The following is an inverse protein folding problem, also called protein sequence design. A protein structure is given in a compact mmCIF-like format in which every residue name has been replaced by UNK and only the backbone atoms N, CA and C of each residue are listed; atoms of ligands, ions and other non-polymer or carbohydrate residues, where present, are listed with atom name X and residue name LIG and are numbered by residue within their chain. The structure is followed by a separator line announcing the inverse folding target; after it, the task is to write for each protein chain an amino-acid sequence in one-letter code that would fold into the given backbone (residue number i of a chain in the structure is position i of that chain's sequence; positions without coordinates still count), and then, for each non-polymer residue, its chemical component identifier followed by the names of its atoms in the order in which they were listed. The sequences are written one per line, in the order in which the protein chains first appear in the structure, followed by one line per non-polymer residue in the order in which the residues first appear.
data_IF_924918869490
#
_entry.id   IF_924918869490
#
_cell.length_a   1.000
_cell.length_b   1.000
_cell.length_c   1.000
_cell.angle_alpha   90.00
_cell.angle_beta   90.00
_cell.angle_gamma   90.00
#
_symmetry.space_group_name_H-M   'P 1'
#
loop_
_entity.id
_entity.type
_entity.pdbx_description
1 polymer ?
#
# COMPACT_ATOMS: atom_id res chain seq x y z
N UNK A 1 28.51 20.57 -11.61
CA UNK A 1 28.89 20.41 -9.15
C UNK A 1 28.06 19.56 -8.80
N UNK A 2 26.38 19.08 -9.76
CA UNK A 2 25.59 17.95 -8.95
C UNK A 2 25.44 16.77 -9.41
N UNK A 3 26.50 16.49 -10.58
CA UNK A 3 26.54 14.52 -10.67
C UNK A 3 27.90 14.22 -10.11
N UNK A 4 28.24 15.22 -9.82
CA UNK A 4 29.17 14.72 -8.36
C UNK A 4 28.91 13.94 -7.20
N UNK A 5 27.94 14.68 -6.65
CA UNK A 5 27.55 14.19 -5.65
C UNK A 5 26.66 12.82 -5.74
N UNK A 6 26.00 13.09 -6.60
CA UNK A 6 25.25 11.66 -7.22
C UNK A 6 26.33 10.36 -7.40
N UNK A 7 27.30 10.38 -8.20
CA UNK A 7 28.07 9.49 -8.39
C UNK A 7 28.97 9.06 -7.37
N UNK A 8 29.01 10.12 -6.65
CA UNK A 8 29.86 9.71 -5.32
C UNK A 8 29.55 8.69 -4.21
N UNK A 9 28.15 8.94 -3.52
CA UNK A 9 27.20 8.50 -2.92
C UNK A 9 26.67 7.29 -3.45
N UNK A 10 26.66 7.08 -5.03
CA UNK A 10 26.77 5.33 -5.41
C UNK A 10 27.53 4.63 -5.34
N UNK A 11 28.59 5.09 -5.41
CA UNK A 11 30.43 4.82 -5.25
C UNK A 11 30.30 4.11 -3.78
N UNK A 12 29.54 4.79 -2.97
CA UNK A 12 29.67 4.71 -1.41
C UNK A 12 28.97 3.54 -0.81
N UNK A 13 28.03 3.05 -1.73
CA UNK A 13 26.94 2.49 -1.31
C UNK A 13 27.18 0.77 -1.79
N UNK A 14 28.58 0.92 -2.80
CA UNK A 14 28.84 -0.43 -3.05
C UNK A 14 29.28 -1.39 -1.64
N UNK A 15 29.34 -2.72 -1.49
CA UNK A 15 29.60 -3.67 -0.73
C UNK A 15 31.09 -4.12 -1.42
N UNK A 16 31.90 -4.94 -0.73
CA UNK A 16 32.95 -5.27 -0.94
C UNK A 16 32.72 -6.36 -2.07
N UNK A 17 31.79 -6.50 -2.31
CA UNK A 17 31.52 -7.80 -3.70
C UNK A 17 31.51 -7.09 -4.70
N UNK A 18 31.05 -5.88 -4.73
CA UNK A 18 30.45 -5.06 -5.99
C UNK A 18 31.66 -4.22 -6.61
N UNK A 19 32.78 -4.06 -5.40
CA UNK A 19 33.79 -3.41 -5.41
C UNK A 19 35.14 -4.60 -6.33
N UNK A 20 34.96 -5.39 -6.34
CA UNK A 20 35.50 -6.49 -6.86
C UNK A 20 34.67 -6.77 -8.12
N UNK A 21 33.66 -6.81 -8.26
CA UNK A 21 33.58 -6.87 -9.61
C UNK A 21 33.66 -5.52 -10.08
N UNK A 22 33.57 -4.43 -10.15
CA UNK A 22 34.01 -3.16 -10.48
C UNK A 22 35.80 -3.15 -11.09
N UNK A 23 36.54 -3.44 -10.25
CA UNK A 23 37.39 -3.67 -10.75
C UNK A 23 37.96 -4.95 -11.39
N UNK A 24 37.12 -5.48 -11.76
CA UNK A 24 37.55 -6.87 -12.33
C UNK A 24 37.05 -6.62 -13.99
N UNK A 25 35.65 -5.71 -14.07
CA UNK A 25 35.61 -5.11 -15.53
C UNK A 25 36.25 -4.06 -15.55
N UNK A 26 36.87 -2.97 -14.91
CA UNK A 26 37.92 -2.67 -15.30
C UNK A 26 39.18 -2.76 -16.07
N UNK A 27 39.33 -4.10 -15.16
CA UNK A 27 40.80 -5.10 -15.99
C UNK A 27 40.31 -5.66 -17.03
N UNK A 28 38.93 -6.66 -17.17
CA UNK A 28 38.82 -6.77 -18.66
C UNK A 28 38.62 -6.14 -19.49
N UNK A 29 38.52 -4.66 -19.37
CA UNK A 29 38.61 -3.49 -20.37
C UNK A 29 39.91 -2.85 -20.66
N UNK A 30 40.98 -2.81 -19.89
CA UNK A 30 42.41 -2.91 -19.95
C UNK A 30 42.60 -3.58 -20.55
N UNK A 31 42.58 -5.31 -20.21
CA UNK A 31 43.07 -6.15 -21.44
C UNK A 31 42.61 -5.69 -22.33
N UNK A 32 41.43 -5.96 -22.71
CA UNK A 32 40.54 -5.67 -24.21
C UNK A 32 41.68 -4.75 -25.04
N UNK A 33 41.74 -2.97 -24.08
CA UNK A 33 42.43 -2.53 -25.04
C UNK A 33 44.03 -2.47 -25.34
N UNK A 34 44.55 -2.98 -24.52
CA UNK A 34 45.55 -3.73 -24.91
C UNK A 34 46.16 -4.87 -25.99
N UNK A 35 45.34 -5.78 -25.41
CA UNK A 35 45.28 -7.26 -26.42
C UNK A 35 44.24 -7.93 -28.22
N UNK A 36 43.37 -7.03 -28.06
CA UNK A 36 42.58 -7.00 -29.02
C UNK A 36 42.13 -5.74 -30.02
N UNK A 37 42.01 -6.25 -31.49
CA UNK A 37 41.74 -4.17 -32.44
C UNK A 37 40.45 -4.55 -32.55
N UNK A 38 39.51 -5.67 -31.80
CA UNK A 38 38.08 -5.08 -32.12
C UNK A 38 37.75 -3.71 -31.58
N UNK A 39 36.73 -3.32 -32.56
CA UNK A 39 36.09 -1.86 -32.07
C UNK A 39 34.80 -1.62 -31.65
N UNK A 40 34.95 -2.70 -30.02
CA UNK A 40 33.62 -2.84 -29.33
C UNK A 40 34.34 -4.21 -28.63
N UNK A 41 33.29 -3.87 -27.22
CA UNK A 41 33.05 -5.03 -26.58
C UNK A 41 31.92 -4.82 -25.83
N UNK A 42 31.57 -6.28 -24.82
CA UNK A 42 30.64 -6.19 -23.90
C UNK A 42 30.72 -6.29 -22.70
N UNK A 43 29.76 -5.82 -21.87
CA UNK A 43 30.31 -6.23 -20.21
C UNK A 43 28.81 -6.25 -19.83
N UNK A 44 28.39 -7.95 -19.32
CA UNK A 44 27.12 -7.58 -18.94
C UNK A 44 26.82 -7.84 -17.33
N UNK A 45 26.34 -6.75 -17.09
CA UNK A 45 26.75 -5.98 -15.56
C UNK A 45 24.64 -6.03 -15.29
N UNK A 46 23.82 -7.13 -14.74
CA UNK A 46 23.04 -7.26 -14.22
C UNK A 46 22.31 -5.61 -13.32
N UNK A 47 22.89 -5.66 -12.09
CA UNK A 47 22.79 -4.72 -11.53
C UNK A 47 22.71 -3.21 -12.32
N UNK A 48 21.59 -2.52 -12.39
CA UNK A 48 21.16 -1.32 -12.48
C UNK A 48 22.21 -0.15 -12.26
N UNK A 49 22.36 -0.15 -10.75
CA UNK A 49 23.59 0.76 -10.22
C UNK A 49 25.03 0.34 -10.78
N UNK A 50 25.27 -0.77 -11.00
CA UNK A 50 26.77 -1.39 -11.21
C UNK A 50 27.19 -0.80 -12.63
N UNK A 51 25.82 -1.11 -13.51
CA UNK A 51 25.93 -0.30 -15.01
C UNK A 51 26.39 1.10 -14.73
N UNK A 52 25.54 1.96 -13.91
CA UNK A 52 25.66 3.34 -13.82
C UNK A 52 27.26 3.94 -13.68
N UNK A 53 27.53 3.06 -12.59
CA UNK A 53 28.93 3.06 -11.73
C UNK A 53 30.23 2.97 -12.80
N UNK A 54 29.95 1.62 -13.98
CA UNK A 54 30.73 0.98 -14.89
C UNK A 54 31.07 1.97 -15.78
N UNK A 55 29.52 2.49 -16.34
CA UNK A 55 29.81 3.96 -17.21
C UNK A 55 30.61 4.73 -16.97
N UNK A 56 30.75 5.57 -15.85
CA UNK A 56 31.20 6.56 -15.07
C UNK A 56 32.59 6.14 -14.75
N UNK A 57 32.57 5.28 -14.37
CA UNK A 57 34.28 4.87 -14.12
C UNK A 57 35.11 4.58 -15.27
N UNK A 58 34.66 3.95 -16.07
CA UNK A 58 35.24 3.49 -17.77
C UNK A 58 35.28 4.67 -18.08
N UNK A 59 34.76 5.53 -18.55
CA UNK A 59 35.03 6.79 -18.84
C UNK A 59 36.23 7.69 -18.08
N UNK A 60 36.07 7.43 -16.84
CA UNK A 60 36.93 8.31 -16.21
C UNK A 60 38.71 7.77 -16.07
N UNK A 61 38.43 6.35 -16.51
CA UNK A 61 39.50 6.06 -16.45
C UNK A 61 40.43 5.58 -17.80
N UNK A 62 39.48 5.58 -18.91
CA UNK A 62 39.74 5.46 -20.19
C UNK A 62 39.22 6.57 -21.18
N UNK A 63 39.90 8.09 -21.03
CA UNK A 63 39.69 8.80 -21.73
C UNK A 63 39.09 8.73 -23.17
N UNK A 64 39.89 7.58 -24.22
CA UNK A 64 39.56 7.57 -25.48
C UNK A 64 38.90 6.38 -25.69
N UNK A 65 36.72 6.01 -24.63
CA UNK A 65 36.46 4.79 -24.55
C UNK A 65 34.82 5.95 -24.50
N UNK A 66 34.15 5.09 -25.42
CA UNK A 66 32.71 5.43 -25.48
C UNK A 66 31.68 4.31 -25.06
N UNK A 67 31.32 4.71 -24.53
CA UNK A 67 29.93 3.52 -23.54
C UNK A 67 28.56 3.82 -23.71
N UNK A 68 28.02 3.05 -23.81
CA UNK A 68 25.98 3.18 -24.18
C UNK A 68 25.36 2.15 -23.23
N UNK A 69 24.09 1.75 -22.87
CA UNK A 69 23.69 0.78 -22.95
C UNK A 69 22.71 -0.03 -24.46
N UNK A 70 22.91 -1.39 -24.15
CA UNK A 70 22.77 -1.70 -25.55
C UNK A 70 21.49 -1.42 -26.07
N UNK A 71 21.35 -1.84 -27.49
CA UNK A 71 19.38 -1.14 -28.05
C UNK A 71 18.92 -2.16 -27.76
N UNK A 72 19.16 -3.76 -27.57
CA UNK A 72 18.67 -5.02 -27.56
C UNK A 72 18.59 -5.56 -26.28
N UNK A 73 19.48 -4.81 -25.35
CA UNK A 73 19.87 -5.89 -24.26
C UNK A 73 19.98 -4.73 -23.06
N UNK A 74 18.98 -4.34 -21.89
CA UNK A 74 19.39 -3.11 -21.24
C UNK A 74 20.74 -3.76 -20.01
N UNK A 75 20.54 -4.66 -20.18
CA UNK A 75 21.65 -5.41 -19.03
C UNK A 75 23.32 -5.12 -19.74
N UNK A 76 23.24 -5.40 -20.98
CA UNK A 76 24.58 -5.21 -21.32
C UNK A 76 25.17 -3.64 -21.68
N UNK A 77 26.22 -3.40 -21.36
CA UNK A 77 26.84 -2.28 -20.87
C UNK A 77 28.47 -2.45 -22.63
N UNK A 78 27.69 -1.50 -23.03
CA UNK A 78 28.84 -1.59 -24.70
C UNK A 78 29.95 -0.46 -25.03
N UNK A 79 30.86 -0.73 -25.04
CA UNK A 79 31.89 0.31 -25.26
C UNK A 79 32.43 0.41 -26.41
N UNK A 80 33.03 1.04 -26.97
CA UNK A 80 33.41 1.64 -27.95
C UNK A 80 35.24 1.96 -27.87
N UNK A 81 35.96 1.35 -28.81
CA UNK A 81 36.83 2.13 -28.67
C UNK A 81 37.42 3.45 -29.52
N UNK A 82 37.56 4.21 -29.49
CA UNK A 82 37.70 5.97 -30.25
C UNK A 82 36.92 6.06 -31.21
N UNK A 83 36.62 7.20 -31.80
CA UNK A 83 36.22 7.39 -33.21
C UNK A 83 35.80 6.91 -34.45
N UNK A 84 36.78 5.85 -34.00
CA UNK A 84 36.76 5.43 -35.62
C UNK A 84 35.10 4.09 -35.67
N UNK A 85 34.24 4.25 -34.71
CA UNK A 85 33.09 4.03 -35.41
C UNK A 85 31.97 5.11 -35.67
N UNK A 86 31.79 5.31 -36.77
CA UNK A 86 31.44 6.64 -37.45
C UNK A 86 29.69 6.39 -36.78
N UNK A 87 29.37 7.91 -35.72
CA UNK A 87 28.25 7.63 -35.42
C UNK A 87 28.02 7.26 -34.18
N UNK A 88 29.09 6.66 -33.08
CA UNK A 88 29.14 6.53 -32.09
C UNK A 88 29.26 7.28 -31.43
N UNK A 89 28.30 7.66 -30.35
CA UNK A 89 28.20 8.19 -29.23
C UNK A 89 28.20 8.01 -27.70
N UNK A 90 28.98 8.68 -26.79
CA UNK A 90 28.78 7.92 -25.32
C UNK A 90 27.18 8.18 -24.82
N UNK A 91 26.11 7.67 -24.14
CA UNK A 91 25.11 7.83 -23.63
C UNK A 91 25.42 9.29 -22.71
N UNK A 92 24.57 9.88 -22.87
CA UNK A 92 24.51 11.13 -21.91
C UNK A 92 24.15 11.22 -20.57
N UNK A 93 25.26 11.85 -19.59
CA UNK A 93 25.04 10.78 -18.06
C UNK A 93 23.56 11.17 -17.44
N UNK A 94 22.80 12.60 -18.12
CA UNK A 94 21.69 12.29 -17.81
C UNK A 94 20.86 11.17 -17.93
N UNK A 95 20.65 10.54 -19.34
CA UNK A 95 20.24 10.05 -19.85
C UNK A 95 20.60 8.67 -18.78
N UNK A 96 21.47 7.94 -18.44
CA UNK A 96 22.11 6.57 -17.75
C UNK A 96 21.40 7.09 -16.41
N UNK A 97 21.50 8.33 -15.85
CA UNK A 97 20.80 8.44 -14.31
C UNK A 97 19.17 8.60 -14.51
N UNK A 98 18.81 9.08 -15.76
CA UNK A 98 17.36 8.99 -15.91
C UNK A 98 16.83 7.16 -15.69
N UNK A 99 17.47 6.69 -16.62
CA UNK A 99 17.29 5.09 -16.75
C UNK A 99 17.60 4.68 -15.74
N UNK A 100 18.74 4.66 -14.49
CA UNK A 100 18.75 4.10 -13.34
C UNK A 100 17.42 4.30 -12.60
N UNK A 101 17.04 5.81 -12.42
CA UNK A 101 15.93 6.28 -11.44
C UNK A 101 14.69 5.57 -11.78
N UNK A 102 14.87 5.24 -13.07
CA UNK A 102 13.48 4.47 -13.64
C UNK A 102 13.56 3.16 -13.09
N UNK A 103 14.71 2.80 -12.88
CA UNK A 103 14.48 1.13 -12.42
C UNK A 103 14.73 1.44 -11.23
N UNK A 104 14.95 1.69 -10.28
CA UNK A 104 15.05 1.91 -8.74
C UNK A 104 13.60 2.45 -8.08
N UNK A 105 12.91 3.50 -9.02
CA UNK A 105 11.54 3.70 -8.53
C UNK A 105 10.99 2.82 -8.25
N UNK A 106 10.56 1.56 -9.06
CA UNK A 106 9.79 0.21 -9.25
C UNK A 106 8.30 0.34 -9.05
N UNK A 107 8.18 0.17 -8.28
CA UNK A 107 6.27 0.01 -7.44
C UNK A 107 6.32 1.75 -6.81
N UNK A 108 6.97 2.14 -6.38
CA UNK A 108 6.60 3.48 -6.53
C UNK A 108 6.29 4.79 -7.50
N UNK A 109 6.52 4.35 -8.89
CA UNK A 109 6.02 5.13 -9.82
C UNK A 109 4.06 4.71 -9.44
N UNK A 110 3.77 3.85 -9.00
CA UNK A 110 2.02 3.41 -9.39
C UNK A 110 1.58 4.48 -7.96
N UNK A 111 2.49 4.69 -6.71
CA UNK A 111 1.86 5.86 -5.93
C UNK A 111 2.17 6.99 -6.46
N UNK A 112 3.03 7.21 -6.89
CA UNK A 112 3.24 8.75 -7.57
C UNK A 112 1.98 8.58 -8.64
N UNK A 113 1.48 8.05 -9.52
CA UNK A 113 -0.06 8.06 -10.13
C UNK A 113 -1.14 8.09 -9.26
N UNK A 114 -1.31 7.21 -7.96
CA UNK A 114 -2.08 7.23 -7.26
C UNK A 114 -2.11 8.70 -7.28
N UNK A 115 -1.20 9.03 -6.13
CA UNK A 115 -1.19 10.49 -5.99
C UNK A 115 -1.34 11.98 -6.72
N UNK A 116 -0.86 11.65 -8.33
CA UNK A 116 -0.89 12.61 -9.37
C UNK A 116 -2.56 12.99 -8.99
N UNK A 117 -3.16 11.34 -9.42
CA UNK A 117 -4.73 11.61 -9.89
C UNK A 117 -5.88 11.40 -9.16
N UNK A 118 -5.17 11.40 -7.90
CA UNK A 118 -6.29 11.99 -6.67
C UNK A 118 -7.78 11.26 -6.52
N UNK A 119 -7.48 10.02 -7.33
CA UNK A 119 -8.85 9.25 -7.40
C UNK A 119 -9.42 8.35 -6.09
N UNK A 120 -10.90 8.31 -5.54
CA UNK A 120 -10.82 7.64 -4.43
C UNK A 120 -10.48 6.57 -4.18
N UNK A 121 -10.14 6.02 -2.99
CA UNK A 121 -9.17 4.71 -2.91
C UNK A 121 -10.47 4.15 -1.48
N UNK A 122 -10.94 2.89 -2.06
CA UNK A 122 -11.95 2.04 -1.45
C UNK A 122 -10.59 1.21 -0.53
N UNK A 123 -11.14 0.79 0.99
CA UNK A 123 -10.29 -0.63 1.33
C UNK A 123 -11.55 -0.74 2.10
N UNK A 124 -10.60 -2.31 2.68
CA UNK A 124 -11.64 -2.48 4.09
C UNK A 124 -10.75 -3.02 5.24
N UNK A 125 -11.04 -2.32 6.18
CA UNK A 125 -10.13 -2.51 7.48
C UNK A 125 -8.57 -1.52 7.36
N UNK A 126 -9.00 -0.62 6.37
CA UNK A 126 -7.88 0.43 5.88
C UNK A 126 -6.40 0.85 6.29
N UNK A 127 -6.72 0.90 8.02
CA UNK A 127 -5.71 1.87 8.68
C UNK A 127 -4.75 0.95 8.75
N UNK A 128 -4.29 0.03 8.85
CA UNK A 128 -3.15 -0.58 8.37
C UNK A 128 -2.11 -0.95 7.32
N UNK A 129 -3.05 -0.77 6.53
CA UNK A 129 -2.85 -0.74 5.01
C UNK A 129 -2.18 0.33 4.65
N UNK A 130 -2.78 1.60 5.28
CA UNK A 130 -1.99 3.21 5.23
C UNK A 130 -0.97 3.46 5.89
N UNK A 131 -0.63 2.82 7.00
CA UNK A 131 0.54 2.83 8.04
C UNK A 131 1.48 1.93 7.28
N UNK A 132 1.12 0.75 6.38
CA UNK A 132 2.30 -0.01 5.71
C UNK A 132 2.82 1.15 4.78
N UNK A 133 1.79 1.57 3.61
CA UNK A 133 1.87 2.04 2.84
C UNK A 133 2.78 3.53 2.99
N UNK A 134 2.49 4.36 3.92
CA UNK A 134 3.15 5.47 4.80
C UNK A 134 4.60 5.08 4.85
N UNK A 135 5.47 4.22 5.69
CA UNK A 135 6.49 3.52 6.00
C UNK A 135 7.38 3.52 4.75
N UNK A 136 6.70 3.07 3.67
CA UNK A 136 7.54 1.90 2.35
C UNK A 136 7.90 2.77 1.72
N UNK A 137 6.31 3.88 1.24
CA UNK A 137 6.53 4.76 0.01
C UNK A 137 6.40 6.39 0.09
N UNK A 138 5.83 6.52 1.28
CA UNK A 138 5.75 7.82 1.75
C UNK A 138 7.45 8.78 2.42
N UNK A 139 7.67 7.59 3.40
CA UNK A 139 8.76 7.72 4.65
C UNK A 139 8.38 7.09 6.21
N UNK A 140 9.76 7.40 6.49
CA UNK A 140 9.58 7.03 7.98
C UNK A 140 7.92 7.30 8.98
N UNK A 141 7.06 6.52 9.63
CA UNK A 141 6.04 7.03 10.28
C UNK A 141 6.87 7.79 11.12
N UNK A 142 6.07 9.49 11.00
CA UNK A 142 5.56 10.62 11.66
C UNK A 142 5.94 10.06 13.39
N UNK A 143 6.94 11.07 14.45
CA UNK A 143 6.45 10.83 15.93
C UNK A 143 4.96 11.72 15.98
N UNK A 144 4.63 12.29 15.32
CA UNK A 144 2.79 13.03 15.88
C UNK A 144 2.25 12.09 14.58
N UNK A 145 0.85 11.77 15.59
CA UNK A 145 -0.25 11.21 14.59
C UNK A 145 -0.68 12.19 13.93
N UNK A 146 -0.79 13.63 14.06
CA UNK A 146 -1.65 14.45 13.48
C UNK A 146 -0.44 14.54 12.08
N UNK A 147 0.57 14.76 12.00
CA UNK A 147 1.38 14.28 11.14
C UNK A 147 1.12 13.17 9.91
N UNK A 148 1.25 12.23 10.79
CA UNK A 148 0.53 10.94 9.86
C UNK A 148 -0.45 10.77 9.28
N UNK A 149 -1.80 11.62 9.86
CA UNK A 149 -2.52 11.71 9.12
C UNK A 149 -2.76 12.85 7.56
N UNK A 150 -2.08 13.82 8.20
CA UNK A 150 -2.24 14.89 6.62
C UNK A 150 -1.28 14.20 5.91
N UNK A 151 -0.11 13.46 6.37
CA UNK A 151 0.26 13.31 5.10
C UNK A 151 -0.04 12.29 4.17
N UNK A 152 -0.89 11.29 4.64
CA UNK A 152 -2.00 10.61 4.26
C UNK A 152 -2.57 11.19 3.34
N UNK A 153 -3.93 12.25 3.90
CA UNK A 153 -4.80 13.04 3.40
C UNK A 153 -3.86 13.87 2.59
N UNK A 154 -3.12 14.39 2.39
CA UNK A 154 -2.54 14.97 1.17
C UNK A 154 -2.58 14.45 0.17
N UNK A 155 -1.97 13.24 0.65
CA UNK A 155 -1.78 12.26 -0.73
C UNK A 155 -2.77 11.27 -1.17
N UNK A 156 -3.62 10.93 -0.50
CA UNK A 156 -5.08 10.41 -1.09
C UNK A 156 -6.53 11.13 -0.13
N UNK A 157 -6.99 12.28 -0.54
CA UNK A 157 -7.88 13.12 -0.18
C UNK A 157 -9.06 12.10 -0.49
N UNK A 158 -9.38 11.35 -0.82
CA UNK A 158 -10.67 10.39 -0.76
C UNK A 158 -10.66 8.97 -0.34
N UNK A 159 -10.42 8.52 1.14
CA UNK A 159 -10.49 6.96 1.15
C UNK A 159 -12.15 6.90 1.81
N UNK A 160 -11.75 5.49 1.51
CA UNK A 160 -13.74 5.01 1.80
C UNK A 160 -13.15 3.62 2.47
N UNK A 161 -13.23 3.54 3.76
CA UNK A 161 -13.55 1.63 4.46
C UNK A 161 -14.69 1.44 4.69
N UNK A 162 -14.76 0.20 3.69
CA UNK A 162 -15.80 -0.60 3.70
C UNK A 162 -16.36 -0.83 5.36
N UNK A 163 -15.34 -1.18 5.93
CA UNK A 163 -15.93 -2.26 7.32
C UNK A 163 -16.74 -0.88 8.16
N UNK A 164 -15.84 0.38 8.14
CA UNK A 164 -17.08 1.34 8.86
C UNK A 164 -18.11 2.01 7.92
N UNK A 165 -18.19 1.97 6.76
CA UNK A 165 -19.41 1.84 6.20
C UNK A 165 -20.32 1.34 6.47
N UNK A 166 -19.96 -0.46 6.16
CA UNK A 166 -20.45 -1.55 6.75
C UNK A 166 -21.07 -1.09 7.96
N UNK A 167 -20.84 -1.37 8.94
CA UNK A 167 -20.72 -0.70 10.74
C UNK A 167 -22.20 0.41 10.79
N UNK A 168 -22.08 1.24 10.26
CA UNK A 168 -23.12 2.40 10.17
C UNK A 168 -24.16 2.38 8.85
N UNK A 169 -24.24 1.55 8.07
CA UNK A 169 -25.50 1.32 7.20
C UNK A 169 -26.22 -0.10 7.92
N UNK A 170 -25.19 -1.24 8.47
CA UNK A 170 -25.43 -2.35 9.35
C UNK A 170 -26.90 -1.99 10.48
N UNK A 171 -26.62 -0.61 11.28
CA UNK A 171 -27.37 -0.21 11.72
C UNK A 171 -29.38 -0.25 11.22
N UNK A 172 -28.97 0.34 10.51
CA UNK A 172 -30.68 0.49 9.17
C UNK A 172 -31.15 -0.72 8.95
N UNK A 173 -30.11 -1.51 8.45
CA UNK A 173 -31.07 -3.24 8.71
C UNK A 173 -31.91 -3.89 9.58
N UNK A 174 -33.18 -4.27 8.69
CA UNK A 174 -33.72 -5.26 9.36
C UNK A 174 -33.95 -6.42 10.45
N UNK A 175 -33.87 -6.96 11.52
CA UNK A 175 -33.67 -8.34 11.89
C UNK A 175 -33.77 -9.37 10.55
N UNK A 176 -34.43 -9.53 10.07
CA UNK A 176 -34.18 -10.48 8.63
C UNK A 176 -33.23 -10.08 7.83
N UNK A 177 -32.48 -9.08 7.68
CA UNK A 177 -32.16 -8.70 6.36
C UNK A 177 -30.07 -8.35 7.03
N UNK A 178 -29.75 -9.01 8.28
CA UNK A 178 -28.76 -8.52 9.25
C UNK A 178 -27.39 -9.56 8.08
N UNK A 179 -26.47 -9.17 7.74
CA UNK A 179 -25.41 -9.88 7.69
C UNK A 179 -24.68 -10.73 8.56
N UNK A 180 -24.14 -11.76 8.65
CA UNK A 180 -23.64 -12.19 9.56
C UNK A 180 -22.33 -11.74 10.09
N UNK A 181 -21.07 -10.91 9.44
CA UNK A 181 -20.81 -10.00 10.55
C UNK A 181 -20.43 -9.11 9.26
N UNK A 182 -19.15 -8.34 9.78
CA UNK A 182 -18.79 -7.06 8.60
C UNK A 182 -17.61 -7.65 8.24
N UNK A 183 -16.89 -8.41 8.27
CA UNK A 183 -15.79 -9.18 7.37
C UNK A 183 -16.50 -9.15 5.81
N UNK A 184 -15.04 -8.95 5.25
CA UNK A 184 -14.90 -9.02 3.98
C UNK A 184 -16.16 -10.08 3.46
N UNK A 185 -15.42 -10.85 3.31
CA UNK A 185 -16.30 -12.35 2.94
C UNK A 185 -18.05 -12.26 2.95
N UNK A 186 -18.07 -12.67 4.45
CA UNK A 186 -19.28 -12.26 4.95
C UNK A 186 -20.36 -11.20 4.09
N UNK A 187 -20.00 -9.94 3.71
CA UNK A 187 -20.32 -9.01 3.39
C UNK A 187 -20.32 -8.75 2.31
N UNK A 188 -19.35 -9.49 1.25
CA UNK A 188 -19.03 -9.92 -0.30
C UNK A 188 -20.23 -10.74 -1.01
N UNK A 189 -20.30 -12.30 0.06
CA UNK A 189 -21.43 -13.03 -0.03
C UNK A 189 -22.70 -12.74 0.26
N UNK A 190 -23.13 -11.99 1.26
CA UNK A 190 -24.26 -11.28 1.08
C UNK A 190 -24.45 -10.14 0.36
N UNK A 191 -23.70 -9.29 -0.44
CA UNK A 191 -24.03 -8.87 -1.54
C UNK A 191 -23.97 -9.23 -2.98
N UNK A 192 -23.41 -9.94 -3.25
CA UNK A 192 -23.56 -11.22 -4.48
C UNK A 192 -24.24 -12.04 -4.63
N UNK A 193 -24.80 -13.04 -3.32
CA UNK A 193 -25.96 -13.82 -3.46
C UNK A 193 -27.68 -13.05 -3.18
N UNK A 194 -27.57 -11.80 -3.65
CA UNK A 194 -28.63 -11.07 -3.77
C UNK A 194 -29.48 -10.70 -2.91
N UNK A 195 -28.56 -11.34 -1.14
CA UNK A 195 -29.86 -11.52 0.26
C UNK A 195 -30.21 -9.61 0.23
N UNK A 196 -29.56 -8.42 0.32
CA UNK A 196 -30.63 -7.04 0.27
C UNK A 196 -31.47 -7.17 -0.42
N UNK A 197 -32.86 -7.29 0.25
CA UNK A 197 -33.90 -7.07 -0.70
C UNK A 197 -33.94 -5.49 -1.29
N UNK A 198 -33.29 -4.73 -0.25
CA UNK A 198 -33.37 -3.27 -0.84
C UNK A 198 -32.33 -3.09 -2.23
N UNK A 199 -31.80 -3.99 -2.74
CA UNK A 199 -31.23 -3.87 -3.78
C UNK A 199 -31.54 -5.10 -4.89
N UNK A 200 -32.57 -5.95 -4.64
CA UNK A 200 -32.95 -6.81 -5.80
C UNK A 200 -33.53 -6.09 -6.86
N UNK A 201 -33.62 -4.71 -7.17
CA UNK A 201 -34.94 -4.30 -8.00
C UNK A 201 -33.71 -2.94 -8.64
N UNK A 202 -33.09 -3.10 -9.90
CA UNK A 202 -32.75 -2.17 -10.81
C UNK A 202 -31.40 -1.88 -10.68
N UNK A 203 -30.26 -3.01 -10.15
CA UNK A 203 -28.78 -2.73 -9.89
C UNK A 203 -28.17 -2.67 -11.41
N UNK A 204 -26.92 -1.60 -11.16
CA UNK A 204 -25.83 -1.83 -12.18
C UNK A 204 -25.67 -3.18 -12.20
N UNK A 205 -25.18 -4.12 -13.49
CA UNK A 205 -24.52 -5.50 -13.50
C UNK A 205 -22.87 -4.76 -13.15
N UNK A 206 -22.25 -5.72 -12.22
CA UNK A 206 -20.41 -5.73 -12.08
C UNK A 206 -20.22 -7.07 -12.75
N UNK A 207 -19.46 -6.31 -13.58
CA UNK A 207 -18.66 -7.45 -14.87
C UNK A 207 -17.27 -7.04 -14.45
N UNK A 208 -16.26 -7.77 -13.98
CA UNK A 208 -14.64 -7.70 -14.94
C UNK A 208 -14.24 -7.92 -15.86
N UNK A 209 -13.63 -7.01 -16.57
CA UNK A 209 -13.26 -7.17 -17.62
C UNK A 209 -12.22 -8.21 -17.87
N UNK A 210 -11.47 -8.30 -17.04
CA UNK A 210 -10.56 -9.66 -16.99
C UNK A 210 -10.73 -10.53 -15.69
N UNK A 211 -11.10 -11.56 -16.16
CA UNK A 211 -11.39 -12.97 -15.17
C UNK A 211 -10.27 -13.03 -14.66
N UNK A 212 -10.56 -13.13 -13.30
CA UNK A 212 -9.07 -14.19 -12.59
C UNK A 212 -9.11 -15.34 -13.44
N UNK A 213 -7.32 -15.83 -13.87
CA UNK A 213 -6.59 -16.93 -13.74
C UNK A 213 -6.90 -17.78 -13.20
N UNK A 214 -7.43 -18.13 -11.69
CA UNK A 214 -6.88 -19.14 -10.46
C UNK A 214 -8.31 -19.04 -9.73
N UNK A 215 -8.47 -20.48 -9.35
CA UNK A 215 -9.30 -20.20 -8.04
C UNK A 215 -9.36 -19.32 -7.01
N UNK A 216 -10.01 -18.35 -6.84
CA UNK A 216 -9.42 -17.33 -5.84
C UNK A 216 -9.84 -17.61 -4.35
N UNK A 217 -9.26 -17.12 -3.74
CA UNK A 217 -9.13 -17.42 -1.81
C UNK A 217 -9.00 -15.99 -1.26
N UNK A 218 -9.90 -16.09 -0.39
CA UNK A 218 -9.64 -14.89 0.53
C UNK A 218 -8.13 -14.73 1.02
N UNK A 219 -7.86 -13.37 1.13
CA UNK A 219 -6.25 -13.36 1.40
C UNK A 219 -5.06 -13.50 0.45
N UNK A 220 -6.15 -13.26 -0.87
CA UNK A 220 -4.94 -12.42 -2.06
C UNK A 220 -5.68 -11.38 -2.48
N UNK A 221 -4.32 -10.10 -1.96
CA UNK A 221 -4.66 -8.90 -2.06
C UNK A 221 -5.55 -8.21 -3.01
N UNK A 222 -5.39 -9.04 -4.66
CA UNK A 222 -6.30 -8.55 -5.81
C UNK A 222 -7.58 -8.84 -5.34
N UNK A 223 -7.61 -9.99 -5.39
CA UNK A 223 -9.12 -10.60 -4.92
C UNK A 223 -9.70 -9.77 -3.85
N UNK A 224 -9.07 -9.70 -2.76
CA UNK A 224 -9.76 -8.88 -1.72
C UNK A 224 -10.40 -7.31 -1.91
N UNK A 225 -8.71 -6.87 -2.82
CA UNK A 225 -9.33 -5.42 -3.34
C UNK A 225 -10.30 -5.56 -4.12
N UNK A 226 -11.04 -6.60 -4.96
CA UNK A 226 -12.12 -6.87 -5.98
C UNK A 226 -13.86 -6.86 -5.57
N UNK A 227 -13.22 -7.69 -3.89
CA UNK A 227 -14.37 -7.67 -3.14
C UNK A 227 -14.64 -6.50 -2.52
N UNK A 228 -13.63 -6.21 -2.09
CA UNK A 228 -13.52 -4.58 -1.20
C UNK A 228 -14.61 -3.44 -2.09
N UNK A 229 -14.41 -3.32 -3.57
CA UNK A 229 -14.79 -2.28 -4.53
C UNK A 229 -16.23 -2.66 -4.89
N UNK A 230 -16.72 -4.16 -4.68
CA UNK A 230 -17.89 -4.55 -5.14
C UNK A 230 -18.65 -4.27 -3.89
N UNK A 231 -18.36 -4.62 -2.83
CA UNK A 231 -19.24 -3.78 -1.17
C UNK A 231 -19.40 -2.66 -1.57
N UNK A 232 -18.22 -1.57 -1.96
CA UNK A 232 -18.49 -0.11 -1.96
C UNK A 232 -19.31 0.43 -3.15
N UNK A 233 -19.70 -0.60 -4.22
CA UNK A 233 -20.37 0.51 -5.26
C UNK A 233 -21.82 -0.61 -5.08
N UNK A 234 -22.05 -1.26 -4.12
CA UNK A 234 -23.80 -1.80 -3.09
C UNK A 234 -23.81 -0.84 -2.36
N UNK A 235 -22.69 -0.62 -1.39
CA UNK A 235 -23.02 0.49 -0.56
C UNK A 235 -23.67 1.77 -0.83
N UNK A 236 -22.84 2.44 -2.28
CA UNK A 236 -22.95 3.56 -2.92
C UNK A 236 -24.83 3.51 -3.27
N UNK A 237 -24.71 2.20 -3.90
CA UNK A 237 -26.46 1.86 -4.91
C UNK A 237 -27.17 2.38 -3.41
N UNK A 238 -27.31 1.51 -2.85
CA UNK A 238 -28.14 1.38 -1.36
C UNK A 238 -28.34 3.23 -1.26
N UNK A 239 -27.50 4.11 -0.39
CA UNK A 239 -27.49 4.92 -0.35
C UNK A 239 -27.83 5.98 -0.84
N UNK A 240 -27.62 6.10 -2.58
CA UNK A 240 -28.41 6.52 -3.20
C UNK A 240 -29.95 6.20 -3.71
N UNK A 241 -30.65 4.99 -3.36
CA UNK A 241 -31.64 4.85 -3.44
C UNK A 241 -32.33 5.52 -1.95
N UNK A 242 -31.25 5.24 -0.91
CA UNK A 242 -32.10 5.61 0.53
C UNK A 242 -32.54 7.24 -0.02
N UNK A 243 -31.63 7.90 -0.37
CA UNK A 243 -31.50 9.37 -0.46
C UNK A 243 -32.81 9.95 -1.28
N UNK A 244 -33.31 9.46 -2.24
CA UNK A 244 -34.39 9.69 -3.28
C UNK A 244 -35.69 9.00 -2.51
N UNK A 245 -35.69 7.49 -2.15
CA UNK A 245 -36.73 7.18 -1.44
C UNK A 245 -37.70 6.27 -2.56
N UNK A 246 -36.38 6.14 -4.05
CA UNK A 246 -36.64 4.81 -4.75
C UNK A 246 -35.27 4.12 -5.17
N UNK A 247 -35.58 3.12 -5.79
CA UNK A 247 -34.61 2.49 -5.77
C UNK A 247 -34.44 2.70 -8.03
N UNK A 248 -33.33 2.80 -8.30
CA UNK A 248 -32.81 2.72 -9.66
C UNK A 248 -31.17 2.26 -9.88
N UNK A 249 -31.32 2.42 -11.03
CA UNK A 249 -29.86 2.64 -11.53
C UNK A 249 -28.91 3.56 -11.45
N UNK A 250 -28.28 3.30 -10.55
CA UNK A 250 -27.41 5.08 -10.49
C UNK A 250 -26.14 4.87 -10.50
N UNK A 251 -25.48 5.72 -11.64
CA UNK A 251 -24.36 6.85 -12.06
C UNK A 251 -23.48 6.96 -11.13
N UNK A 252 -21.93 6.49 -11.28
CA UNK A 252 -20.48 6.68 -10.31
C UNK A 252 -20.95 7.96 -9.66
N UNK A 253 -20.85 9.15 -9.96
CA UNK A 253 -20.72 10.49 -9.58
C UNK A 253 -21.96 10.45 -8.41
N UNK A 254 -23.16 9.92 -8.56
CA UNK A 254 -24.08 9.79 -7.62
C UNK A 254 -23.80 8.60 -6.48
N UNK A 255 -23.66 7.64 -6.50
CA UNK A 255 -22.97 6.90 -5.78
C UNK A 255 -21.82 7.70 -4.43
N UNK A 256 -20.90 8.44 -5.01
CA UNK A 256 -19.94 9.07 -4.55
C UNK A 256 -20.32 9.94 -3.75
N UNK A 257 -21.66 10.81 -4.54
CA UNK A 257 -21.97 11.83 -3.32
C UNK A 257 -23.12 11.17 -2.15
N UNK A 258 -23.33 10.25 -2.59
CA UNK A 258 -24.42 9.37 -1.70
C UNK A 258 -23.55 8.72 -0.59
N UNK A 259 -22.10 8.56 -0.34
CA UNK A 259 -21.01 8.25 0.58
C UNK A 259 -20.68 9.19 0.91
N UNK A 260 -20.67 10.59 0.23
CA UNK A 260 -19.96 11.51 0.94
C UNK A 260 -19.49 11.52 1.99
N UNK A 261 -20.57 11.61 3.21
CA UNK A 261 -20.46 11.73 4.46
C UNK A 261 -19.17 10.55 5.16
N UNK A 262 -18.90 9.14 4.53
CA UNK A 262 -18.33 8.26 4.87
C UNK A 262 -16.73 8.72 4.68
N UNK A 263 -16.81 9.41 3.75
CA UNK A 263 -15.48 10.13 3.28
C UNK A 263 -14.25 10.16 4.29
N UNK A 264 -12.71 9.64 4.15
CA UNK A 264 -11.64 9.84 5.16
C UNK A 264 -12.36 9.56 6.46
N UNK A 265 -13.06 8.41 6.72
CA UNK A 265 -13.42 7.95 8.12
C UNK A 265 -12.84 6.56 7.96
N UNK A 266 -11.84 6.31 8.50
CA UNK A 266 -10.92 4.98 8.48
C UNK A 266 -11.11 4.20 9.73
N UNK A 267 -11.88 2.59 9.64
CA UNK A 267 -12.01 1.79 10.51
C UNK A 267 -10.87 1.80 11.84
N UNK A 268 -11.05 1.59 12.98
CA UNK A 268 -10.24 1.35 14.06
C UNK A 268 -10.78 -0.19 14.60
N UNK A 269 -9.90 -1.13 14.58
CA UNK A 269 -10.74 -2.48 15.35
C UNK A 269 -10.06 -2.43 16.29
N UNK A 270 -11.18 -2.76 17.49
CA UNK A 270 -11.38 -2.26 18.91
C UNK A 270 -10.34 -0.93 19.55
N UNK A 271 -10.46 0.29 18.46
CA UNK A 271 -10.43 1.42 19.43
C UNK A 271 -10.87 1.65 20.08
N UNK A 272 -10.37 2.91 20.89
CA UNK A 272 -11.05 3.89 22.24
C UNK A 272 -12.07 5.01 20.71
N UNK A 273 -12.14 4.89 19.35
CA UNK A 273 -12.77 5.26 18.91
C UNK A 273 -13.28 4.54 17.82
N UNK A 274 -14.58 4.71 17.26
CA UNK A 274 -15.03 3.81 16.06
C UNK A 274 -14.00 4.33 14.69
N UNK A 275 -13.49 5.19 14.42
CA UNK A 275 -12.65 5.47 13.10
C UNK A 275 -11.76 6.71 13.65
N UNK A 276 -10.84 6.48 12.36
CA UNK A 276 -9.95 7.72 12.57
C UNK A 276 -10.24 8.43 11.22
N UNK A 277 -10.52 9.72 11.56
CA UNK A 277 -11.19 10.30 10.49
C UNK A 277 -9.59 11.67 9.97
N UNK A 278 -9.29 11.03 8.73
CA UNK A 278 -8.10 11.38 8.47
C UNK A 278 -7.98 12.88 7.80
N UNK A 279 -9.48 13.42 7.52
CA UNK A 279 -9.38 14.85 6.88
C UNK A 279 -9.15 16.07 8.37
N UNK A 280 -9.54 15.42 9.59
CA UNK A 280 -10.13 16.30 10.66
C UNK A 280 -10.22 15.54 12.37
N UNK A 281 -10.62 15.74 13.03
CA UNK A 281 -11.06 15.80 14.21
C UNK A 281 -11.41 14.10 14.28
N UNK A 282 -10.98 13.32 15.47
CA UNK A 282 -11.57 12.01 15.62
C UNK A 282 -12.42 12.28 16.24
N UNK A 283 -13.89 11.76 16.14
CA UNK A 283 -14.91 10.88 17.41
C UNK A 283 -14.54 10.87 18.55
N UNK A 284 -15.57 11.49 19.07
CA UNK A 284 -15.22 11.52 20.80
C UNK A 284 -15.33 10.02 21.20
N UNK A 285 -14.47 9.79 22.05
CA UNK A 285 -14.36 8.36 22.67
C UNK A 285 -15.52 8.14 23.53
N UNK A 286 -16.17 6.98 23.42
CA UNK A 286 -17.10 6.26 24.28
C UNK A 286 -17.29 4.58 24.71
N UNK A 287 -15.73 4.79 24.80
CA UNK A 287 -15.32 3.68 25.43
C UNK A 287 -15.29 3.92 26.96
N UNK A 288 -16.08 2.92 28.02
CA UNK A 288 -16.48 3.17 29.44
C UNK A 288 -15.13 2.75 30.05
N UNK A 289 -14.84 3.39 31.26
CA UNK A 289 -14.01 3.99 32.17
C UNK A 289 -13.42 1.72 32.05
N UNK A 290 -12.00 1.73 32.00
CA UNK A 290 -11.70 0.68 32.53
C UNK A 290 -12.29 -0.23 33.66
N UNK A 291 -12.43 -1.31 33.62
CA UNK A 291 -12.64 -2.20 35.19
C UNK A 291 -11.58 -2.77 35.54
N UNK A 292 -11.00 -2.58 37.27
CA UNK A 292 -10.37 -3.34 37.40
C UNK A 292 -10.87 -4.58 38.23
N UNK A 293 -10.12 -5.34 37.75
CA UNK A 293 -10.98 -6.68 38.50
C UNK A 293 -9.48 -7.71 39.22
N UNK A 294 -9.70 -7.57 40.85
CA UNK A 294 -8.75 -8.37 42.05
C UNK A 294 -9.43 -9.42 42.40
N UNK A 295 -8.80 -10.59 42.33
CA UNK A 295 -8.77 -11.53 43.46
C UNK A 295 -8.58 -11.17 45.04
N UNK A 296 -9.61 -12.04 45.57
CA UNK A 296 -9.95 -11.74 46.92
C UNK A 296 -9.04 -12.16 47.35
N UNK A 297 -8.51 -13.86 47.28
CA UNK A 297 -7.61 -14.14 47.82
C UNK A 297 -5.88 -13.75 47.10
N UNK A 298 -5.42 -14.47 48.02
CA UNK A 298 -3.57 -14.88 47.72
C UNK A 298 -3.37 -15.17 46.27
N UNK A 299 -4.26 -15.50 45.64
CA UNK A 299 -3.98 -16.06 44.10
C UNK A 299 -3.97 -15.39 42.82
N UNK A 300 -2.98 -16.20 42.05
CA UNK A 300 -2.72 -15.40 40.39
C UNK A 300 -4.26 -15.30 39.79
N UNK A 301 -4.18 -14.23 39.01
CA UNK A 301 -5.71 -13.99 38.02
C UNK A 301 -5.63 -14.85 37.03
N UNK A 302 -7.13 -15.91 37.04
CA UNK A 302 -7.45 -16.87 35.51
C UNK A 302 -7.68 -15.78 34.97
N UNK A 303 -6.84 -14.90 33.75
CA UNK A 303 -7.20 -14.32 32.73
C UNK A 303 -8.64 -15.09 31.93
N UNK A 304 -8.44 -16.41 31.67
CA UNK A 304 -9.07 -17.08 31.01
C UNK A 304 -11.04 -16.78 31.79
N UNK A 305 -10.79 -17.26 33.02
CA UNK A 305 -11.92 -17.42 34.01
C UNK A 305 -12.46 -15.59 33.95
N UNK A 306 -11.93 -14.55 33.84
CA UNK A 306 -12.38 -13.31 33.96
C UNK A 306 -12.96 -13.42 32.98
N UNK A 307 -12.35 -13.88 31.31
CA UNK A 307 -12.46 -13.50 30.09
C UNK A 307 -13.88 -14.04 30.02
N UNK A 308 -14.45 -15.28 29.91
CA UNK A 308 -15.22 -16.50 29.88
C UNK A 308 -16.52 -15.56 31.01
N UNK A 309 -16.37 -15.27 32.46
CA UNK A 309 -17.25 -14.47 32.93
C UNK A 309 -17.92 -13.46 32.50
N UNK A 310 -17.38 -12.22 31.85
CA UNK A 310 -17.58 -11.36 31.41
C UNK A 310 -17.85 -11.21 29.92
N UNK A 311 -17.37 -12.09 28.93
CA UNK A 311 -17.94 -12.30 27.83
C UNK A 311 -19.56 -12.48 27.32
N UNK A 312 -20.38 -13.10 28.51
CA UNK A 312 -21.65 -12.70 28.62
C UNK A 312 -22.32 -10.94 28.21
N UNK A 313 -21.43 -10.16 28.69
CA UNK A 313 -21.62 -9.09 28.53
C UNK A 313 -21.13 -8.21 26.91
N UNK A 314 -20.58 -9.01 26.40
CA UNK A 314 -20.01 -8.22 25.42
C UNK A 314 -18.62 -8.56 25.17
N UNK A 315 -17.99 -8.04 23.93
CA UNK A 315 -16.42 -8.43 23.20
C UNK A 315 -16.00 -7.72 24.43
N UNK A 316 -15.00 -8.30 25.13
CA UNK A 316 -13.95 -7.63 26.07
C UNK A 316 -12.36 -7.95 25.67
N UNK A 317 -11.63 -6.88 25.62
CA UNK A 317 -9.97 -7.34 26.06
C UNK A 317 -9.85 -7.46 27.62
N UNK A 318 -9.11 -8.56 28.12
CA UNK A 318 -8.41 -8.68 29.69
C UNK A 318 -6.66 -8.72 29.23
N UNK A 319 -6.29 -7.34 30.42
CA UNK A 319 -4.75 -7.40 30.09
C UNK A 319 -4.59 -7.75 31.74
N UNK A 320 -3.69 -8.49 31.55
CA UNK A 320 -3.19 -8.77 33.43
C UNK A 320 -2.17 -7.17 33.30
N UNK A 321 -2.70 -7.34 34.93
CA UNK A 321 -2.07 -6.00 35.91
C UNK A 321 -1.64 -6.27 36.78
N UNK A 322 0.18 -7.29 37.37
CA UNK A 322 0.36 -7.26 38.40
C UNK A 322 -0.03 -8.84 38.71
N UNK A 323 0.49 -9.54 39.98
CA UNK A 323 0.08 -10.90 39.90
C UNK A 323 -1.58 -10.99 40.23
N UNK A 324 -1.94 -10.32 40.84
CA UNK A 324 -3.46 -10.51 41.23
C UNK A 324 -4.75 -9.60 40.49
N UNK A 325 -4.40 -9.11 39.48
CA UNK A 325 -4.97 -8.12 38.86
C UNK A 325 -5.24 -7.68 37.17
N UNK A 326 -6.36 -7.69 37.11
CA UNK A 326 -6.31 -7.47 35.77
C UNK A 326 -6.88 -6.52 35.18
N UNK A 327 -6.91 -5.59 34.05
CA UNK A 327 -7.83 -4.38 33.53
C UNK A 327 -8.42 -5.13 32.59
N UNK A 328 -9.94 -4.45 32.32
CA UNK A 328 -10.35 -4.84 31.23
C UNK A 328 -11.27 -3.79 30.36
N UNK A 329 -11.09 -4.03 29.38
CA UNK A 329 -11.71 -2.89 28.65
C UNK A 329 -12.59 -3.74 28.10
N UNK A 330 -13.83 -2.98 28.19
CA UNK A 330 -15.19 -3.11 27.02
C UNK A 330 -15.32 -2.38 26.36
N UNK A 331 -16.06 -3.38 25.01
CA UNK A 331 -16.67 -2.51 23.44
C UNK A 331 -17.80 -1.87 24.15
N UNK A 332 -17.57 -0.19 23.38
CA UNK A 332 -18.50 0.48 23.51
C UNK A 332 -19.99 0.05 22.99
N UNK A 333 -20.78 0.61 23.94
CA UNK A 333 -22.37 0.56 23.37
C UNK A 333 -22.77 0.44 22.22
N UNK A 334 -22.20 1.48 21.51
CA UNK A 334 -21.87 1.52 19.64
C UNK A 334 -20.53 0.80 18.97
N UNK A 335 -20.79 -0.30 19.39
CA UNK A 335 -19.66 -1.15 18.62
C UNK A 335 -20.43 -2.67 18.18
#
# INVERSE_FOLDING_TARGET
MKNKTFLSKAISSLDMADEKLLQQYCSEVSKWLCNSDEGTMYLDIEKPLMRYIVHNEIRSRFPDVLTTDSLGNSKMVLIYRDKNVESANSAPILTLEENLINCLLGFSRIISLLETYKKPIVGHNLYLDLVLLHNQFIGPLPKKYSTFKNNIHNMFPKLYDTKFIAWEMGKKLKSDEVWKSTALQDLYEFFSEGKCKKLQNELNFIKLSTPFNVKQTYHEAGWDSYCTGHIFIRFGHWAASENRGRSRAVGPVEKLAALAHYCNKVNIIRGAVQYVNMSGVDPARHRPAWLYVRTLREQLINVDKVASILSSFGSIDVKPHGYRSALIAANSDYT
#
